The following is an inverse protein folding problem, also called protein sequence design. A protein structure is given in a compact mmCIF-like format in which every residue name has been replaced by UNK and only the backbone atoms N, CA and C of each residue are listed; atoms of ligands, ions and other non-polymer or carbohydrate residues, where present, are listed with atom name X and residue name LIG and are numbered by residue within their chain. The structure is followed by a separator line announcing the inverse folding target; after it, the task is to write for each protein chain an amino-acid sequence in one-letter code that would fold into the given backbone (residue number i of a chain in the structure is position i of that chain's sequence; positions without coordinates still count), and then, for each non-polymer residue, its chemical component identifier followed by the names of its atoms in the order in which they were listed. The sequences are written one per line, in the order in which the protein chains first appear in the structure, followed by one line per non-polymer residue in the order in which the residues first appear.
data_IF_538553780747
#
_entry.id   IF_538553780747
#
_cell.length_a   1.000
_cell.length_b   1.000
_cell.length_c   1.000
_cell.angle_alpha   90.00
_cell.angle_beta   90.00
_cell.angle_gamma   90.00
#
_symmetry.space_group_name_H-M   'P 1'
#
loop_
_entity.id
_entity.type
_entity.pdbx_description
1 polymer ?
#
# COMPACT_ATOMS: atom_id res chain seq x y z
N UNK A 1 15.28 0.98 8.64
CA UNK A 1 13.67 0.81 9.50
C UNK A 1 12.84 1.71 8.39
N UNK A 2 13.22 2.91 7.77
CA UNK A 2 11.94 3.73 7.53
C UNK A 2 11.92 3.09 5.80
N UNK A 3 12.97 2.91 5.03
CA UNK A 3 12.30 2.46 4.07
C UNK A 3 11.35 1.38 3.80
N UNK A 4 11.51 0.19 5.05
CA UNK A 4 10.99 -0.69 4.98
C UNK A 4 9.38 -0.62 5.49
N UNK A 5 9.30 0.01 6.38
CA UNK A 5 7.82 0.62 6.60
C UNK A 5 7.33 1.03 5.23
N UNK A 6 8.03 1.98 4.62
CA UNK A 6 7.40 2.78 3.42
C UNK A 6 7.19 1.78 2.73
N UNK A 7 7.48 0.71 2.07
CA UNK A 7 7.79 0.31 0.99
C UNK A 7 6.51 -1.52 1.59
N UNK A 8 6.72 -1.96 2.79
CA UNK A 8 5.78 -2.69 3.17
C UNK A 8 4.50 -2.77 2.38
N UNK A 9 3.41 -2.21 2.66
CA UNK A 9 1.82 -1.58 2.36
C UNK A 9 1.91 -2.23 0.43
N UNK A 10 3.63 -1.62 -0.01
CA UNK A 10 3.45 -2.20 -1.44
C UNK A 10 4.04 -3.69 -1.85
N UNK A 11 4.81 -4.02 -0.83
CA UNK A 11 5.54 -5.23 -0.91
C UNK A 11 4.15 -6.26 -0.55
N UNK A 12 3.32 -6.30 0.36
CA UNK A 12 1.92 -6.91 0.73
C UNK A 12 0.96 -6.87 -0.71
N UNK A 13 0.75 -5.52 -0.96
CA UNK A 13 -0.06 -5.54 -2.63
C UNK A 13 0.28 -6.50 -3.58
N UNK A 14 1.63 -6.39 -3.84
CA UNK A 14 2.37 -7.54 -5.11
C UNK A 14 2.21 -8.69 -4.45
N UNK A 15 2.18 -9.17 -3.27
CA UNK A 15 2.24 -10.62 -2.71
C UNK A 15 0.86 -11.11 -3.07
N UNK A 16 -0.31 -10.18 -2.28
CA UNK A 16 -1.57 -10.15 -2.75
C UNK A 16 -2.17 -10.48 -4.10
N UNK A 17 -1.61 -9.70 -4.58
CA UNK A 17 -1.94 -9.57 -6.50
C UNK A 17 -1.55 -11.21 -7.03
N UNK A 18 0.15 -10.97 -6.47
CA UNK A 18 0.58 -12.85 -6.95
C UNK A 18 0.07 -13.94 -6.41
N UNK A 19 -0.37 -14.03 -5.12
CA UNK A 19 -1.71 -14.74 -5.09
C UNK A 19 -2.72 -15.11 -5.30
N UNK A 20 -3.25 -14.19 -5.33
CA UNK A 20 -4.48 -13.82 -6.00
C UNK A 20 -4.61 -14.28 -7.53
N UNK A 21 -3.37 -13.96 -8.25
CA UNK A 21 -3.69 -14.46 -9.65
C UNK A 21 -2.81 -16.01 -9.79
N UNK A 22 -2.51 -16.32 -9.15
CA UNK A 22 -1.89 -17.72 -9.00
C UNK A 22 -3.36 -18.78 -8.46
N UNK A 23 -3.70 -18.25 -7.59
CA UNK A 23 -5.63 -18.89 -7.21
C UNK A 23 -6.40 -18.91 -8.39
N UNK A 24 -6.43 -17.81 -9.13
CA UNK A 24 -6.94 -17.48 -10.38
C UNK A 24 -6.79 -18.59 -11.68
N UNK A 25 -5.32 -18.51 -11.68
CA UNK A 25 -4.84 -18.88 -12.84
C UNK A 25 -6.21 -20.68 -13.45
N UNK A 26 -5.82 -21.26 -12.41
CA UNK A 26 -6.35 -22.57 -12.52
C UNK A 26 -8.01 -22.47 -13.28
N UNK A 27 -8.85 -21.18 -13.00
CA UNK A 27 -10.02 -20.94 -13.39
C UNK A 27 -10.41 -20.26 -14.34
N UNK A 28 -9.36 -19.76 -15.14
CA UNK A 28 -9.49 -19.16 -16.63
C UNK A 28 -9.46 -20.23 -17.42
N UNK A 29 -8.82 -21.67 -17.22
CA UNK A 29 -9.10 -22.15 -18.62
C UNK A 29 -9.93 -23.31 -17.97
N UNK A 30 -10.80 -23.28 -17.18
CA UNK A 30 -12.03 -23.82 -17.09
C UNK A 30 -13.24 -23.78 -17.43
N UNK A 31 -13.94 -24.12 -18.16
CA UNK A 31 -14.94 -24.04 -19.15
C UNK A 31 -16.39 -23.40 -18.59
N UNK A 32 -16.52 -23.39 -17.09
CA UNK A 32 -17.19 -23.46 -15.72
C UNK A 32 -17.27 -22.35 -15.13
N UNK A 33 -16.34 -21.31 -15.91
CA UNK A 33 -15.98 -20.06 -14.90
C UNK A 33 -17.01 -19.15 -15.45
N UNK A 34 -17.91 -19.21 -14.03
CA UNK A 34 -19.10 -17.82 -14.38
C UNK A 34 -18.92 -16.40 -14.79
N UNK A 35 -19.92 -16.27 -15.90
CA UNK A 35 -19.81 -14.72 -15.73
C UNK A 35 -19.68 -13.76 -14.44
N UNK A 36 -20.52 -14.15 -13.24
CA UNK A 36 -20.61 -13.31 -12.00
C UNK A 36 -19.42 -13.88 -10.95
N UNK A 37 -18.51 -14.56 -11.12
CA UNK A 37 -17.45 -15.33 -10.74
C UNK A 37 -15.96 -14.45 -11.03
N UNK A 38 -16.15 -13.96 -12.57
CA UNK A 38 -15.00 -13.21 -12.92
C UNK A 38 -15.16 -11.65 -13.12
N UNK A 39 -16.64 -11.59 -13.13
CA UNK A 39 -16.84 -10.14 -12.53
C UNK A 39 -16.53 -9.91 -11.25
N UNK A 40 -16.81 -10.77 -10.17
CA UNK A 40 -16.81 -10.78 -8.37
C UNK A 40 -15.33 -10.75 -8.46
N UNK A 41 -14.08 -11.21 -8.75
CA UNK A 41 -13.06 -11.34 -9.09
C UNK A 41 -12.36 -9.99 -9.29
N UNK A 42 -12.96 -9.53 -10.46
CA UNK A 42 -12.40 -7.87 -11.30
C UNK A 42 -12.68 -6.80 -10.05
N UNK A 43 -13.84 -7.00 -9.66
CA UNK A 43 -14.22 -6.28 -8.50
C UNK A 43 -13.69 -6.46 -7.32
N UNK A 44 -13.05 -7.31 -7.04
CA UNK A 44 -12.55 -7.65 -5.60
C UNK A 44 -10.57 -7.06 -5.96
N UNK A 45 -10.32 -6.98 -7.22
CA UNK A 45 -9.31 -6.82 -7.90
C UNK A 45 -9.40 -5.21 -7.63
N UNK A 46 -10.44 -4.53 -8.25
CA UNK A 46 -10.41 -2.98 -8.12
C UNK A 46 -10.09 -2.52 -6.70
N UNK A 47 -11.36 -2.97 -6.03
CA UNK A 47 -10.81 -2.41 -4.56
C UNK A 47 -10.01 -2.70 -4.00
N UNK A 48 -9.06 -3.77 -4.00
CA UNK A 48 -7.46 -3.71 -3.46
C UNK A 48 -6.93 -3.13 -4.06
N UNK A 49 -7.14 -2.70 -5.66
CA UNK A 49 -5.84 -1.78 -5.74
C UNK A 49 -6.03 -0.48 -5.90
N UNK A 50 -7.65 -0.32 -5.52
CA UNK A 50 -7.91 1.23 -5.01
C UNK A 50 -7.66 1.53 -4.39
N UNK A 51 -8.03 0.51 -2.96
CA UNK A 51 -7.27 0.99 -1.41
C UNK A 51 -5.84 1.64 -1.32
N UNK A 52 -5.26 0.28 -1.98
CA UNK A 52 -3.97 0.43 -2.05
C UNK A 52 -3.57 1.95 -2.13
N UNK A 53 -3.45 1.87 -3.56
CA UNK A 53 -3.60 3.43 -4.29
C UNK A 53 -3.67 4.75 -3.28
N UNK A 54 -5.30 4.26 -2.49
CA UNK A 54 -5.41 5.47 -1.84
C UNK A 54 -4.18 5.70 -0.71
N UNK A 55 -4.66 4.94 -0.26
CA UNK A 55 -3.20 4.78 0.77
C UNK A 55 -1.74 5.01 0.77
N UNK A 56 -1.88 5.01 -0.29
CA UNK A 56 -0.35 5.70 -0.62
C UNK A 56 0.00 6.90 -1.40
N UNK A 57 -1.23 7.08 -2.18
CA UNK A 57 -1.62 8.70 -2.79
C UNK A 57 -2.03 9.41 -2.15
N UNK A 58 -2.78 9.29 -0.86
CA UNK A 58 -3.42 10.07 0.05
C UNK A 58 -2.14 10.96 0.74
N UNK A 59 -2.30 11.99 0.49
CA UNK A 59 -1.03 13.16 1.36
C UNK A 59 -1.50 12.78 2.77
N UNK A 60 -1.11 11.95 3.20
CA UNK A 60 -0.98 11.85 4.51
C UNK A 60 -0.25 13.30 5.28
N UNK A 61 -1.02 14.23 6.04
CA UNK A 61 -0.78 14.74 6.80
C UNK A 61 0.69 14.59 7.40
N UNK A 62 1.96 14.93 6.78
CA UNK A 62 3.13 14.46 6.97
C UNK A 62 3.55 15.07 8.62
N UNK A 63 2.87 14.79 9.66
CA UNK A 63 3.05 15.30 10.73
C UNK A 63 3.98 14.56 11.85
N UNK A 64 4.70 13.89 11.28
CA UNK A 64 5.86 13.17 11.93
C UNK A 64 7.32 12.81 11.13
N UNK A 65 7.88 13.68 10.42
CA UNK A 65 9.15 14.20 9.77
C UNK A 65 9.56 15.13 10.67
N UNK A 66 9.50 15.12 11.76
CA UNK A 66 10.24 15.72 12.90
C UNK A 66 11.73 15.29 12.35
N UNK A 67 12.55 16.20 11.90
CA UNK A 67 14.55 15.95 11.91
C UNK A 67 14.83 15.60 13.17
N UNK A 68 15.53 14.64 13.52
CA UNK A 68 16.24 14.33 14.95
C UNK A 68 17.86 15.10 14.69
N UNK A 69 17.65 16.29 14.93
CA UNK A 69 18.62 16.97 15.38
C UNK A 69 18.82 18.65 14.72
N UNK A 70 19.26 19.64 15.39
CA UNK A 70 20.29 19.41 16.24
C UNK A 70 20.26 20.88 17.32
N UNK A 71 20.25 21.35 18.32
CA UNK A 71 20.67 22.58 19.18
C UNK A 71 20.18 23.91 18.65
N UNK A 72 19.41 23.97 19.52
CA UNK A 72 19.28 25.68 20.43
C UNK A 72 18.61 25.44 21.71
N UNK A 73 19.99 24.64 22.33
CA UNK A 73 19.87 24.84 24.01
C UNK A 73 21.20 25.87 23.99
N UNK A 74 20.80 27.33 24.39
CA UNK A 74 22.20 28.25 24.68
C UNK A 74 22.00 29.14 23.44
N UNK A 75 21.00 30.14 23.51
CA UNK A 75 21.56 30.86 23.73
C UNK A 75 20.59 32.67 24.71
N UNK A 76 20.85 32.41 25.82
CA UNK A 76 19.89 33.80 26.31
C UNK A 76 20.78 35.11 26.66
N UNK A 77 20.65 36.16 26.79
CA UNK A 77 20.92 37.79 26.02
C UNK A 77 22.43 38.27 26.62
N UNK A 78 22.87 38.67 25.89
CA UNK A 78 23.56 39.79 26.27
C UNK A 78 22.90 41.38 26.89
N UNK A 79 23.28 41.63 28.19
CA UNK A 79 22.86 42.86 28.69
C UNK A 79 23.14 44.10 27.84
#
# INVERSE_FOLDING_TARGET
MKVLVEYFGMFIFAFVVFVGGLVALPEIGAPETSLGEMGGLALAFIVIAGGFSWFYSAELPSGTQRPPGRRSRSDEPPR
#
